data_IF_584194468329
#
_entry.id   IF_584194468329
#
_cell.length_a   1.000
_cell.length_b   1.000
_cell.length_c   1.000
_cell.angle_alpha   90.00
_cell.angle_beta   90.00
_cell.angle_gamma   90.00
#
_symmetry.space_group_name_H-M   'P 1'
#
loop_
_entity.id
_entity.type
_entity.pdbx_description
1 polymer ?
#
# COMPACT_ATOMS: atom_id res chain seq x y z
N UNK A 1 0.82 -7.81 -32.27
CA UNK A 1 0.91 -7.85 -30.76
C UNK A 1 1.21 -6.84 -29.59
N UNK A 2 2.44 -6.17 -30.01
CA UNK A 2 2.76 -5.02 -28.98
C UNK A 2 1.89 -4.31 -28.82
N UNK A 3 1.33 -3.89 -30.19
CA UNK A 3 -0.33 -2.94 -30.40
C UNK A 3 -1.46 -2.99 -29.49
N UNK A 4 -1.59 -4.45 -29.68
CA UNK A 4 -2.79 -5.10 -29.11
C UNK A 4 -2.91 -5.08 -28.00
N UNK A 5 -1.86 -5.55 -27.18
CA UNK A 5 -1.22 -5.06 -25.84
C UNK A 5 -1.42 -3.74 -25.13
N UNK A 6 -1.08 -2.84 -25.95
CA UNK A 6 -0.88 -1.61 -26.06
C UNK A 6 -2.38 -0.69 -25.38
N UNK A 7 -3.37 -1.33 -26.63
CA UNK A 7 -4.91 -1.10 -26.72
C UNK A 7 -5.36 -2.01 -25.72
N UNK A 8 -4.96 -2.97 -25.06
CA UNK A 8 -5.67 -3.63 -23.97
C UNK A 8 -5.15 -2.63 -22.72
N UNK A 9 -3.96 -2.14 -22.50
CA UNK A 9 -3.24 -2.02 -21.37
C UNK A 9 -4.28 -0.19 -21.28
N UNK A 10 -4.19 -0.15 -22.08
CA UNK A 10 -4.56 1.63 -22.13
C UNK A 10 -6.52 1.56 -22.02
N UNK A 11 -6.93 0.52 -22.51
CA UNK A 11 -7.94 0.89 -21.75
C UNK A 11 -8.36 -0.13 -20.22
N UNK A 12 -7.68 -1.12 -20.22
CA UNK A 12 -7.77 -1.04 -18.65
C UNK A 12 -7.06 0.11 -17.83
N UNK A 13 -6.05 0.72 -17.91
CA UNK A 13 -5.80 2.18 -17.56
C UNK A 13 -6.49 3.24 -17.49
N UNK A 14 -7.81 3.52 -18.90
CA UNK A 14 -8.75 3.91 -18.15
C UNK A 14 -9.88 4.00 -17.51
N UNK A 15 -10.38 2.45 -17.53
CA UNK A 15 -11.01 1.81 -17.35
C UNK A 15 -11.13 2.05 -15.13
N UNK A 16 -9.65 1.73 -14.87
CA UNK A 16 -8.77 1.77 -13.37
C UNK A 16 -8.84 3.19 -13.16
N UNK A 17 -9.01 4.25 -13.69
CA UNK A 17 -8.65 5.90 -14.00
C UNK A 17 -9.50 6.08 -13.46
N UNK A 18 -10.97 5.74 -14.29
CA UNK A 18 -12.57 6.45 -14.09
C UNK A 18 -13.15 5.52 -13.11
N UNK A 19 -12.55 4.14 -12.31
CA UNK A 19 -12.55 3.56 -10.95
C UNK A 19 -12.39 4.41 -9.78
N UNK A 20 -11.09 4.38 -9.99
CA UNK A 20 -10.55 5.52 -9.11
C UNK A 20 -11.23 6.59 -8.88
N UNK A 21 -11.09 7.51 -10.05
CA UNK A 21 -11.49 8.96 -10.26
C UNK A 21 -12.95 8.90 -9.26
N UNK A 22 -14.08 7.99 -9.22
CA UNK A 22 -15.42 7.95 -8.73
C UNK A 22 -15.44 7.65 -7.29
N UNK A 23 -14.04 7.45 -6.60
CA UNK A 23 -13.93 7.55 -5.31
C UNK A 23 -12.96 8.73 -4.80
N UNK A 24 -11.93 8.86 -5.95
CA UNK A 24 -10.84 10.22 -5.22
C UNK A 24 -11.67 11.32 -5.35
N UNK A 25 -12.72 11.82 -6.49
CA UNK A 25 -13.09 12.89 -6.65
C UNK A 25 -13.90 13.36 -5.60
N UNK A 26 -15.35 12.65 -5.61
CA UNK A 26 -15.88 13.08 -3.96
C UNK A 26 -15.45 13.44 -2.86
N UNK A 27 -13.85 12.37 -2.41
CA UNK A 27 -13.74 12.25 -1.26
C UNK A 27 -12.45 13.66 -1.28
N UNK A 28 -12.00 14.09 -2.09
CA UNK A 28 -11.05 14.72 -2.35
C UNK A 28 -12.08 16.38 -2.18
N UNK A 29 -12.84 16.47 -2.95
CA UNK A 29 -13.58 17.39 -2.75
C UNK A 29 -14.49 17.46 -1.48
N UNK A 30 -14.82 16.77 -0.95
CA UNK A 30 -15.39 16.42 0.37
C UNK A 30 -14.92 17.25 1.24
N UNK A 31 -13.55 16.39 1.69
CA UNK A 31 -12.20 16.48 2.66
C UNK A 31 -11.74 18.20 2.43
N UNK A 32 -11.56 18.40 1.12
CA UNK A 32 -11.63 20.11 1.07
C UNK A 32 -12.57 21.07 1.72
N UNK A 33 -13.89 21.09 1.32
CA UNK A 33 -14.88 21.29 1.53
C UNK A 33 -15.09 21.43 3.71
N UNK A 34 -14.80 20.68 3.70
CA UNK A 34 -14.80 19.94 5.35
C UNK A 34 -13.96 21.16 5.81
N UNK A 35 -12.76 21.08 5.39
CA UNK A 35 -11.87 22.51 6.02
C UNK A 35 -12.57 23.81 6.56
N UNK A 36 -13.55 24.41 5.50
CA UNK A 36 -14.22 25.22 6.34
C UNK A 36 -15.13 25.67 7.01
N UNK A 37 -15.28 23.84 7.22
CA UNK A 37 -16.77 23.82 8.42
C UNK A 37 -16.28 23.93 9.90
N UNK A 38 -16.58 23.75 10.69
CA UNK A 38 -16.69 23.84 12.47
C UNK A 38 -16.40 22.19 12.28
N UNK A 39 -16.85 21.48 11.83
CA UNK A 39 -17.02 20.03 12.25
C UNK A 39 -15.27 19.16 11.59
N UNK A 40 -14.55 19.74 10.93
CA UNK A 40 -13.41 19.22 11.06
C UNK A 40 -12.23 19.51 12.60
N UNK A 41 -12.24 20.76 12.72
CA UNK A 41 -11.40 21.56 14.00
C UNK A 41 -11.78 20.02 14.54
N UNK A 42 -13.24 19.85 15.02
CA UNK A 42 -13.58 19.30 16.68
C UNK A 42 -12.91 17.48 16.37
N UNK A 43 -13.16 17.49 14.91
CA UNK A 43 -12.86 16.00 14.69
C UNK A 43 -11.11 16.07 15.02
N UNK A 44 -10.31 16.87 14.00
CA UNK A 44 -8.79 17.03 14.29
C UNK A 44 -8.68 16.88 16.11
N UNK A 45 -8.87 17.73 16.82
CA UNK A 45 -9.05 18.23 18.18
C UNK A 45 -8.79 16.50 18.94
N UNK A 46 -10.17 15.99 18.86
CA UNK A 46 -9.98 14.58 19.53
C UNK A 46 -9.16 13.54 19.11
N UNK A 47 -8.99 13.96 17.71
CA UNK A 47 -7.27 12.69 17.81
C UNK A 47 -6.25 13.25 17.49
N UNK A 48 -5.97 14.43 17.23
CA UNK A 48 -4.39 14.90 17.35
C UNK A 48 -3.84 14.37 18.64
N UNK A 49 -3.94 13.72 19.92
CA UNK A 49 -3.28 13.27 20.73
C UNK A 49 -2.66 12.13 20.24
N UNK A 50 -3.45 10.90 19.82
CA UNK A 50 -3.37 9.65 18.93
C UNK A 50 -2.25 10.18 17.82
N UNK A 51 -2.93 10.91 17.16
CA UNK A 51 -1.67 11.07 15.91
C UNK A 51 -0.20 11.53 15.93
N UNK A 52 -0.57 12.47 16.99
CA UNK A 52 0.97 13.04 18.31
C UNK A 52 2.17 11.85 18.06
N UNK A 53 1.76 10.81 18.62
CA UNK A 53 2.25 9.61 18.82
C UNK A 53 3.25 9.21 17.21
N UNK A 54 2.60 9.47 15.77
CA UNK A 54 2.90 9.21 15.06
C UNK A 54 3.97 10.41 14.42
N UNK A 55 3.96 11.43 15.46
CA UNK A 55 4.53 12.59 14.82
C UNK A 55 3.75 13.19 13.51
N UNK A 56 2.12 12.93 13.48
CA UNK A 56 1.71 13.89 12.64
C UNK A 56 0.64 14.54 13.20
N UNK A 57 -0.08 15.87 12.49
CA UNK A 57 -0.99 16.36 12.57
C UNK A 57 -2.49 15.51 12.67
N UNK A 58 -3.73 16.01 13.82
CA UNK A 58 -4.74 15.68 13.39
C UNK A 58 -5.56 15.61 12.21
N UNK A 59 -5.17 16.70 11.24
CA UNK A 59 -5.85 16.33 10.21
C UNK A 59 -5.10 15.16 9.26
N UNK A 60 -4.28 14.55 9.61
CA UNK A 60 -3.40 13.47 8.54
C UNK A 60 -4.18 11.85 9.38
N UNK A 61 -4.99 12.00 10.05
CA UNK A 61 -5.72 10.77 10.58
C UNK A 61 -6.41 11.10 9.18
N UNK A 62 -7.31 12.10 8.46
CA UNK A 62 -8.72 12.01 7.25
C UNK A 62 -7.65 10.83 6.52
N UNK A 63 -6.41 11.12 5.69
CA UNK A 63 -5.89 10.42 4.45
C UNK A 63 -5.78 9.08 5.46
N UNK A 64 -5.00 8.79 6.19
CA UNK A 64 -4.83 7.45 6.67
C UNK A 64 -6.35 6.62 7.47
N UNK A 65 -7.33 7.35 7.71
CA UNK A 65 -8.33 6.27 7.83
C UNK A 65 -8.90 6.21 6.41
N UNK A 66 -9.08 6.60 5.75
CA UNK A 66 -10.05 6.51 4.41
C UNK A 66 -8.64 5.89 3.17
N UNK A 67 -7.60 5.49 3.29
CA UNK A 67 -6.27 4.79 2.75
C UNK A 67 -6.65 3.58 3.13
N UNK A 68 -6.72 3.69 4.56
CA UNK A 68 -7.07 1.98 5.18
C UNK A 68 -8.17 1.55 5.25
N UNK A 69 -9.29 2.37 5.11
CA UNK A 69 -10.78 1.63 5.11
C UNK A 69 -11.03 1.90 3.56
N UNK A 70 -11.11 2.34 2.45
CA UNK A 70 -11.26 2.35 1.32
C UNK A 70 -10.55 2.09 0.50
N UNK A 71 -9.63 2.50 0.18
CA UNK A 71 -8.38 2.28 -0.25
C UNK A 71 -6.86 2.78 -0.65
N UNK A 72 -5.73 2.77 -0.85
CA UNK A 72 -4.67 4.08 -1.27
C UNK A 72 -4.97 5.21 -1.98
N UNK A 73 -5.56 5.21 -2.89
CA UNK A 73 -5.99 6.34 -3.77
C UNK A 73 -6.69 7.38 -3.18
N UNK A 74 -7.66 6.28 -2.33
CA UNK A 74 -8.87 7.57 -1.35
C UNK A 74 -7.90 8.19 -0.40
N UNK A 75 -6.69 7.98 0.20
CA UNK A 75 -5.96 8.19 1.01
C UNK A 75 -5.41 9.07 0.43
N UNK A 76 -4.59 8.73 -0.45
CA UNK A 76 -3.85 10.09 -1.77
C UNK A 76 -4.71 11.25 -1.72
N UNK A 77 -5.71 10.98 -2.39
CA UNK A 77 -6.76 12.39 -2.65
C UNK A 77 -6.76 12.96 -1.51
N UNK A 78 -7.46 12.63 -0.03
CA UNK A 78 -6.82 12.91 1.25
C UNK A 78 -6.02 13.86 1.32
N UNK A 79 -4.81 13.48 0.91
CA UNK A 79 -3.50 14.30 1.78
C UNK A 79 -3.29 15.72 0.36
N UNK A 80 -3.69 15.27 -0.91
CA UNK A 80 -3.66 16.08 -1.90
C UNK A 80 -4.44 17.48 -1.32
N UNK A 81 -5.52 17.11 -0.61
CA UNK A 81 -6.06 17.96 -0.15
C UNK A 81 -6.04 19.31 1.06
N UNK A 82 -5.04 18.65 1.77
CA UNK A 82 -4.26 19.22 3.19
C UNK A 82 -3.41 19.38 3.05
N UNK A 83 -2.83 21.30 3.47
CA UNK A 83 -1.72 21.39 3.99
C UNK A 83 -0.65 20.72 4.72
N UNK A 84 0.30 19.23 4.34
CA UNK A 84 0.76 18.91 5.85
C UNK A 84 2.46 19.01 5.29
N UNK A 85 3.40 18.67 6.00
CA UNK A 85 4.38 18.99 5.94
C UNK A 85 5.07 17.96 5.52
N UNK A 86 6.48 18.13 4.84
CA UNK A 86 7.15 16.71 3.78
C UNK A 86 7.15 15.71 5.01
N UNK A 87 7.40 15.96 6.01
CA UNK A 87 7.97 15.07 6.77
C UNK A 87 6.06 14.13 7.33
N UNK A 88 4.98 14.76 7.40
CA UNK A 88 3.95 13.99 7.71
C UNK A 88 3.37 13.40 6.70
N UNK A 89 3.84 14.01 5.25
CA UNK A 89 3.24 13.10 4.16
C UNK A 89 4.08 12.09 3.97
N UNK A 90 5.48 12.10 4.64
CA UNK A 90 6.48 10.90 3.82
C UNK A 90 5.77 9.54 5.41
N UNK A 91 5.22 9.92 6.33
CA UNK A 91 5.13 9.07 7.41
C UNK A 91 3.61 8.71 6.91
N UNK A 92 3.10 9.23 6.52
CA UNK A 92 1.27 9.04 5.81
C UNK A 92 1.51 8.00 4.39
N UNK A 93 2.58 8.18 3.86
CA UNK A 93 2.93 7.13 2.78
C UNK A 93 3.74 5.91 2.93
N UNK A 94 4.44 5.73 4.35
CA UNK A 94 5.15 4.23 4.98
C UNK A 94 3.60 3.57 5.42
N UNK A 95 2.72 4.58 6.56
CA UNK A 95 1.77 4.04 7.22
C UNK A 95 1.19 3.86 5.96
N UNK A 96 0.74 3.88 4.56
CA UNK A 96 -0.26 3.95 4.03
C UNK A 96 0.47 2.58 3.31
N UNK A 97 1.47 2.32 2.56
CA UNK A 97 1.78 1.81 2.06
C UNK A 97 1.97 0.12 2.59
N UNK A 98 1.99 0.49 4.13
CA UNK A 98 2.14 -1.06 5.10
C UNK A 98 0.37 -1.35 5.08
N UNK A 99 -0.54 -0.95 5.23
CA UNK A 99 -2.06 -0.39 5.76
C UNK A 99 -3.26 -0.58 4.68
N UNK A 100 -3.00 -0.31 3.78
CA UNK A 100 -4.20 0.34 2.99
C UNK A 100 -4.95 -0.77 2.63
N UNK A 101 -6.14 -0.17 2.35
CA UNK A 101 -7.06 -1.15 1.70
C UNK A 101 -7.23 -2.52 2.65
N UNK A 102 -7.54 -2.17 4.23
CA UNK A 102 -7.23 -3.37 5.15
C UNK A 102 -8.10 -4.05 4.94
N UNK A 103 -9.19 -4.35 4.21
CA UNK A 103 -10.47 -5.06 4.05
C UNK A 103 -10.41 -6.15 3.40
N UNK A 104 -9.89 -5.33 1.83
CA UNK A 104 -9.88 -6.30 0.28
C UNK A 104 -8.88 -7.40 0.76
N UNK A 105 -7.77 -6.77 1.00
CA UNK A 105 -6.71 -7.43 1.50
C UNK A 105 -6.22 -8.58 2.64
N UNK A 106 -6.70 -7.74 3.39
CA UNK A 106 -6.84 -8.73 4.55
C UNK A 106 -7.76 -10.35 4.31
N UNK A 107 -8.73 -9.88 3.44
CA UNK A 107 -9.94 -10.70 2.99
C UNK A 107 -9.17 -11.55 1.96
N UNK A 108 -8.12 -11.16 0.70
CA UNK A 108 -7.29 -12.49 -0.01
C UNK A 108 -6.40 -12.96 1.02
N UNK A 109 -6.38 -12.67 2.06
CA UNK A 109 -5.26 -13.18 2.67
C UNK A 109 -5.58 -14.66 3.78
N UNK A 110 -6.64 -14.10 3.94
CA UNK A 110 -8.03 -15.51 4.86
C UNK A 110 -8.36 -16.66 3.72
N UNK A 111 -8.66 -15.80 2.06
CA UNK A 111 -8.80 -16.85 1.33
C UNK A 111 -7.56 -17.84 1.14
N UNK A 112 -6.43 -17.53 1.31
CA UNK A 112 -5.09 -18.54 1.20
C UNK A 112 -5.06 -18.68 2.19
N UNK A 113 -5.84 -19.00 3.87
CA UNK A 113 -5.91 -20.06 5.00
C UNK A 113 -4.73 -19.08 5.53
N UNK A 114 -4.20 -17.45 5.69
CA UNK A 114 -3.79 -17.52 6.32
C UNK A 114 -4.20 -16.10 7.62
N UNK A 115 -4.21 -16.47 8.95
CA UNK A 115 -5.08 -15.93 10.12
C UNK A 115 -4.73 -14.33 9.89
N UNK A 116 -6.02 -14.10 10.19
CA UNK A 116 -6.86 -12.75 10.35
C UNK A 116 -5.65 -11.79 11.53
N UNK A 117 -5.46 -12.42 12.34
CA UNK A 117 -4.65 -11.94 13.71
C UNK A 117 -3.11 -11.15 13.13
N UNK A 118 -2.96 -12.33 12.31
CA UNK A 118 -1.40 -12.18 11.71
C UNK A 118 -1.21 -11.01 10.77
N UNK A 119 -2.15 -11.30 9.68
CA UNK A 119 -2.01 -9.90 8.88
C UNK A 119 -2.63 -8.31 9.40
N UNK A 120 -3.45 -8.17 10.50
CA UNK A 120 -3.40 -7.06 10.69
C UNK A 120 -2.56 -6.55 12.09
N UNK A 121 -1.63 -7.48 12.48
CA UNK A 121 -0.76 -7.62 13.42
C UNK A 121 0.73 -6.96 12.39
N UNK A 122 0.79 -7.72 11.51
CA UNK A 122 1.98 -7.01 10.60
C UNK A 122 1.64 -5.77 10.07
N UNK A 123 0.71 -5.63 9.76
CA UNK A 123 -0.20 -4.19 8.68
C UNK A 123 0.15 -3.19 9.92
N UNK A 124 -0.65 -3.02 10.49
CA UNK A 124 -0.45 -2.34 11.49
C UNK A 124 0.54 -1.83 12.66
N UNK A 125 0.87 -3.20 13.21
CA UNK A 125 2.28 -2.89 13.33
C UNK A 125 3.71 -2.24 12.90
N UNK A 126 3.76 -2.74 11.50
CA UNK A 126 4.52 -2.30 10.54
C UNK A 126 4.42 -0.54 10.97
N UNK A 127 3.22 -0.20 9.93
CA UNK A 127 2.40 0.88 10.09
C UNK A 127 2.85 1.89 11.27
N UNK A 128 2.28 1.67 12.26
CA UNK A 128 2.68 2.35 14.12
C UNK A 128 4.02 2.28 13.99
N UNK A 129 5.17 1.55 13.70
CA UNK A 129 6.50 1.31 14.53
C UNK A 129 7.22 2.24 13.57
N UNK A 130 7.06 1.80 12.28
CA UNK A 130 7.53 2.89 11.01
C UNK A 130 7.36 4.39 11.46
N UNK A 131 6.57 4.75 11.55
CA UNK A 131 5.79 6.06 11.81
C UNK A 131 6.47 6.79 13.21
N UNK A 132 6.30 6.07 14.10
CA UNK A 132 7.03 6.46 15.41
C UNK A 132 8.76 6.22 14.97
N UNK A 133 9.50 5.15 14.53
CA UNK A 133 10.88 5.33 14.26
C UNK A 133 11.18 6.45 13.26
N UNK A 134 10.50 6.93 12.15
CA UNK A 134 11.13 8.26 11.01
C UNK A 134 9.99 9.35 12.25
N UNK A 135 9.61 9.67 12.99
CA UNK A 135 9.27 10.79 13.52
C UNK A 135 10.57 10.50 14.73
N UNK A 136 11.24 9.84 15.12
CA UNK A 136 11.91 9.89 16.01
C UNK A 136 13.55 10.20 15.50
N UNK A 137 13.43 9.76 14.21
CA UNK A 137 14.99 9.71 13.77
C UNK A 137 15.14 10.62 13.09
N UNK A 138 13.80 11.11 12.23
CA UNK A 138 14.12 12.14 11.27
C UNK A 138 13.69 13.79 11.66
N UNK A 139 14.70 14.21 11.83
CA UNK A 139 14.58 15.93 12.32
C UNK A 139 14.55 16.92 11.53
N UNK A 140 14.15 16.54 9.84
CA UNK A 140 13.88 17.67 8.68
C UNK A 140 12.88 17.02 8.37
N UNK A 141 12.30 18.18 7.56
CA UNK A 141 10.96 17.58 6.72
C UNK A 141 9.51 19.02 7.48
N UNK A 142 10.15 20.05 7.77
CA UNK A 142 9.21 20.60 8.09
C UNK A 142 8.40 21.54 7.22
N UNK A 143 9.11 21.68 6.56
CA UNK A 143 8.30 22.27 5.14
C UNK A 143 6.89 21.77 4.69
N UNK A 144 6.02 22.80 4.15
CA UNK A 144 4.82 22.29 3.74
C UNK A 144 5.26 21.62 2.09
N UNK A 145 4.47 20.36 2.09
CA UNK A 145 4.94 19.40 1.07
C UNK A 145 4.13 20.75 -0.42
N UNK A 146 4.94 20.28 -1.29
CA UNK A 146 4.32 20.55 -2.05
C UNK A 146 3.71 19.58 -4.00
N UNK A 147 2.48 19.59 -3.72
CA UNK A 147 1.50 18.71 -4.25
C UNK A 147 1.57 19.29 -5.66
N UNK A 148 1.84 17.73 -6.63
CA UNK A 148 1.79 17.41 -7.85
C UNK A 148 2.76 18.19 -8.84
N UNK A 149 2.39 18.03 -10.06
CA UNK A 149 3.55 18.16 -11.13
C UNK A 149 3.76 19.31 -12.12
N UNK A 150 2.98 20.65 -11.15
CA UNK A 150 2.72 21.95 -11.21
C UNK A 150 2.26 22.42 -9.80
N UNK A 151 2.97 23.69 -9.58
CA UNK A 151 2.45 24.60 -8.30
C UNK A 151 1.41 24.87 -8.02
N UNK A 152 0.38 24.58 -7.28
CA UNK A 152 -0.85 25.17 -6.94
C UNK A 152 -0.83 26.54 -6.82
N UNK A 153 -1.35 28.06 -6.96
CA UNK A 153 -1.53 28.87 -6.72
C UNK A 153 -2.54 28.89 -5.47
N UNK A 154 -1.51 29.36 -4.14
CA UNK A 154 -2.45 29.73 -2.62
C UNK A 154 -3.39 30.19 -3.09
N UNK A 155 -4.53 30.54 -3.15
CA UNK A 155 -5.48 30.96 -3.23
C UNK A 155 -6.38 30.23 -2.02
N UNK A 156 -6.62 32.28 -0.84
CA UNK A 156 -7.62 31.59 0.06
C UNK A 156 -8.93 31.90 -0.54
N UNK A 157 -9.72 31.32 -0.91
CA UNK A 157 -11.17 31.16 -0.93
C UNK A 157 -12.20 31.93 0.14
N UNK A 158 -12.91 33.07 -0.47
CA UNK A 158 -13.77 33.96 0.65
C UNK A 158 -14.80 33.57 0.85
N UNK A 159 -15.19 32.93 -0.10
CA UNK A 159 -16.74 32.76 -0.85
C UNK A 159 -16.98 31.11 -0.79
N UNK A 160 -17.95 30.88 -0.45
CA UNK A 160 -18.77 29.35 -0.37
C UNK A 160 -18.78 28.89 -2.02
N UNK A 161 -19.29 29.83 -3.05
CA UNK A 161 -18.90 29.29 -4.31
C UNK A 161 -17.26 28.91 -4.73
N UNK A 162 -16.43 29.88 -4.44
CA UNK A 162 -14.98 30.05 -4.70
C UNK A 162 -14.38 28.86 -3.39
N UNK A 163 -14.86 28.39 -2.47
CA UNK A 163 -14.18 26.63 -2.09
C UNK A 163 -14.74 25.88 -2.82
N UNK A 164 -16.15 25.69 -3.23
CA UNK A 164 -16.47 24.33 -4.26
C UNK A 164 -15.50 24.34 -5.36
N UNK A 165 -15.65 25.42 -6.39
CA UNK A 165 -14.81 25.94 -7.42
C UNK A 165 -13.69 25.27 -7.32
N UNK A 166 -12.58 25.61 -6.61
CA UNK A 166 -11.57 25.18 -5.98
C UNK A 166 -11.53 23.78 -5.63
N UNK A 167 -12.17 23.26 -4.93
CA UNK A 167 -12.33 21.97 -4.57
C UNK A 167 -12.37 20.70 -6.01
N UNK A 168 -13.04 21.43 -6.93
CA UNK A 168 -13.63 20.50 -7.76
C UNK A 168 -12.45 20.66 -8.78
N UNK A 169 -11.45 21.97 -8.86
CA UNK A 169 -10.21 22.24 -9.55
C UNK A 169 -9.08 21.22 -9.12
N UNK A 170 -8.92 21.42 -7.44
CA UNK A 170 -8.12 20.32 -6.76
C UNK A 170 -8.36 18.63 -7.37
N UNK A 171 -9.92 18.48 -6.96
CA UNK A 171 -10.27 16.90 -7.30
C UNK A 171 -9.51 16.72 -8.44
N UNK A 172 -10.23 17.45 -9.98
CA UNK A 172 -9.99 16.90 -10.99
C UNK A 172 -8.65 16.89 -11.46
N UNK A 173 -7.56 18.28 -10.73
CA UNK A 173 -6.25 17.88 -10.95
C UNK A 173 -5.71 16.68 -10.44
N UNK A 174 -6.26 16.08 -9.30
CA UNK A 174 -5.81 15.42 -8.32
C UNK A 174 -6.21 13.82 -9.59
N UNK A 175 -7.36 13.76 -10.00
CA UNK A 175 -7.42 12.85 -11.03
C UNK A 175 -6.47 12.78 -12.19
N UNK A 176 -6.46 13.50 -12.35
CA UNK A 176 -5.20 13.77 -14.14
C UNK A 176 -3.73 13.35 -13.60
N UNK A 177 -3.64 13.88 -12.36
CA UNK A 177 -2.24 13.54 -12.22
C UNK A 177 -2.49 11.92 -11.82
N UNK A 178 -3.10 11.03 -11.51
CA UNK A 178 -3.20 9.68 -11.33
C UNK A 178 -3.34 9.49 -12.73
N UNK A 179 -3.96 9.98 -13.24
CA UNK A 179 -4.20 8.83 -14.91
C UNK A 179 -2.90 9.20 -15.40
N UNK A 180 -1.95 10.44 -15.44
CA UNK A 180 -0.63 10.13 -16.33
C UNK A 180 0.14 9.35 -15.15
N UNK A 181 0.13 8.36 -14.49
CA UNK A 181 0.52 7.40 -13.99
C UNK A 181 -0.33 6.29 -13.84
N UNK A 182 -1.07 5.97 -13.96
CA UNK A 182 -1.92 4.81 -14.10
C UNK A 182 -1.95 3.89 -15.07
N UNK A 183 -2.17 5.21 -16.02
CA UNK A 183 -2.38 4.73 -17.36
C UNK A 183 -1.35 4.06 -18.40
N UNK A 184 0.17 4.92 -18.26
CA UNK A 184 1.59 3.74 -18.76
C UNK A 184 1.83 2.78 -18.25
N UNK A 185 1.62 2.83 -16.65
CA UNK A 185 1.89 2.02 -16.04
C UNK A 185 1.10 0.44 -16.54
N UNK A 186 -0.81 0.88 -16.46
CA UNK A 186 -1.08 -0.79 -17.16
C UNK A 186 -0.96 -0.88 -18.67
N UNK A 187 -0.29 -0.07 -19.13
CA UNK A 187 0.40 -0.58 -19.99
C UNK A 187 1.60 -1.15 -20.41
N UNK A 188 2.37 -0.71 -19.58
CA UNK A 188 3.78 -1.61 -19.17
C UNK A 188 2.94 -2.72 -18.86
N UNK A 189 2.36 -2.89 -17.67
CA UNK A 189 1.60 -4.08 -16.45
C UNK A 189 1.15 -5.44 -17.92
N UNK A 190 0.34 -4.66 -19.03
CA UNK A 190 -0.79 -5.72 -20.11
C UNK A 190 0.59 -5.74 -21.07
N UNK A 191 1.25 -5.82 -21.35
CA UNK A 191 2.50 -5.94 -22.08
C UNK A 191 3.09 -7.07 -21.25
N UNK A 192 3.80 -6.72 -20.24
CA UNK A 192 4.61 -7.97 -19.33
C UNK A 192 3.70 -9.16 -18.97
N UNK A 193 2.47 -9.26 -19.14
CA UNK A 193 1.24 -10.13 -19.06
C UNK A 193 1.59 -11.12 -20.25
N UNK A 194 1.26 -10.64 -21.58
CA UNK A 194 0.83 -10.67 -22.56
C UNK A 194 2.28 -11.74 -23.23
N UNK A 195 3.44 -11.28 -22.88
CA UNK A 195 4.58 -11.68 -23.48
C UNK A 195 4.76 -12.46 -22.02
N UNK A 196 4.19 -12.72 -20.80
CA UNK A 196 4.23 -14.22 -20.23
C UNK A 196 5.87 -14.40 -18.95
N UNK A 197 6.28 -12.83 -18.91
CA UNK A 197 6.99 -12.06 -18.23
C UNK A 197 6.73 -12.71 -16.71
N UNK A 198 5.71 -12.95 -16.41
CA UNK A 198 5.17 -13.03 -14.87
C UNK A 198 6.06 -14.91 -14.69
N UNK A 199 6.17 -15.79 -15.51
CA UNK A 199 6.15 -16.84 -15.78
C UNK A 199 8.27 -16.83 -15.76
N UNK A 200 8.27 -15.66 -16.49
CA UNK A 200 9.85 -16.00 -16.06
C UNK A 200 10.52 -15.28 -14.97
N UNK A 201 9.72 -14.74 -14.38
CA UNK A 201 10.41 -13.16 -13.18
C UNK A 201 9.98 -14.23 -11.73
N UNK A 202 9.03 -15.18 -12.22
CA UNK A 202 8.53 -16.52 -11.08
C UNK A 202 9.80 -17.36 -10.95
N UNK A 203 10.38 -17.74 -11.81
CA UNK A 203 11.25 -18.94 -11.82
C UNK A 203 12.98 -17.75 -11.60
N UNK A 204 13.04 -16.78 -11.48
CA UNK A 204 14.01 -15.53 -10.87
C UNK A 204 13.94 -15.88 -9.69
N UNK A 205 12.68 -15.62 -9.04
CA UNK A 205 12.35 -15.22 -7.68
C UNK A 205 12.83 -16.31 -7.04
N UNK A 206 12.40 -17.98 -7.69
CA UNK A 206 12.76 -18.88 -6.97
C UNK A 206 13.92 -19.33 -6.17
N UNK A 207 14.91 -18.59 -6.46
CA UNK A 207 16.34 -18.84 -5.47
C UNK A 207 15.91 -17.77 -3.91
N UNK A 208 15.33 -15.99 -4.43
CA UNK A 208 15.24 -15.53 -3.48
C UNK A 208 14.03 -16.24 -2.60
N UNK A 209 12.54 -16.59 -3.35
CA UNK A 209 11.58 -17.33 -2.29
C UNK A 209 12.12 -18.41 -1.62
N UNK A 210 13.89 -19.41 -2.03
CA UNK A 210 14.41 -19.87 -1.06
C UNK A 210 14.94 -19.33 0.31
N UNK A 211 15.63 -17.74 0.05
CA UNK A 211 16.79 -17.16 1.02
C UNK A 211 15.47 -16.76 1.84
N UNK A 212 14.23 -16.59 1.82
CA UNK A 212 13.01 -15.96 2.27
C UNK A 212 12.69 -17.30 3.21
N UNK A 213 12.77 -18.32 3.36
CA UNK A 213 12.85 -19.42 3.87
C UNK A 213 11.51 -20.15 3.29
N UNK A 214 11.20 -19.56 2.32
CA UNK A 214 10.12 -20.60 1.70
C UNK A 214 10.09 -21.92 0.61
N UNK A 215 9.44 -22.42 0.29
CA UNK A 215 9.35 -23.66 -0.94
C UNK A 215 9.21 -22.48 -2.35
N UNK A 216 9.88 -22.95 -3.31
CA UNK A 216 9.84 -22.34 -4.61
C UNK A 216 8.71 -22.34 -4.91
N UNK A 217 7.77 -23.61 -4.97
CA UNK A 217 6.50 -23.41 -5.50
C UNK A 217 5.52 -22.28 -5.32
N UNK A 218 6.12 -21.43 -3.77
CA UNK A 218 5.48 -20.05 -3.91
C UNK A 218 6.20 -18.87 -4.54
N UNK A 219 7.16 -19.28 -5.21
CA UNK A 219 7.13 -17.75 -6.14
C UNK A 219 6.76 -17.23 -7.22
N UNK A 220 5.70 -18.44 -7.93
CA UNK A 220 4.25 -17.41 -8.54
C UNK A 220 3.49 -16.43 -7.92
N UNK A 221 3.22 -17.39 -6.78
CA UNK A 221 2.38 -16.20 -5.33
C UNK A 221 2.87 -14.98 -5.14
N UNK A 222 4.53 -14.79 -4.95
CA UNK A 222 5.40 -13.57 -4.76
C UNK A 222 5.24 -12.53 -5.53
N UNK A 223 5.78 -13.32 -6.80
CA UNK A 223 5.33 -12.39 -7.80
C UNK A 223 3.98 -11.78 -8.45
N UNK A 224 3.11 -12.39 -8.42
CA UNK A 224 1.93 -12.37 -8.54
C UNK A 224 1.28 -10.76 -7.62
N UNK A 225 2.09 -11.04 -6.60
CA UNK A 225 1.48 -9.78 -5.52
C UNK A 225 3.05 -8.90 -5.47
N UNK A 226 3.95 -9.11 -5.49
CA UNK A 226 5.53 -7.68 -6.05
C UNK A 226 4.93 -7.14 -7.64
N UNK A 227 3.74 -7.46 -8.52
CA UNK A 227 3.66 -7.22 -9.82
C UNK A 227 2.83 -6.62 -9.88
N UNK A 228 1.03 -7.31 -9.63
CA UNK A 228 0.32 -6.81 -9.53
C UNK A 228 -0.76 -6.19 -8.34
N UNK A 229 -0.07 -6.81 -7.08
CA UNK A 229 -0.58 -6.20 -6.12
C UNK A 229 -1.42 -7.40 -5.24
N UNK A 230 -1.69 -7.38 -3.99
CA UNK A 230 -2.77 -8.12 -3.39
C UNK A 230 -4.30 -8.34 -3.93
N UNK A 231 -5.04 -7.45 -4.01
CA UNK A 231 -6.14 -7.09 -4.80
C UNK A 231 -6.28 -7.63 -5.89
N UNK A 232 -5.44 -7.25 -7.00
CA UNK A 232 -5.97 -7.40 -8.56
C UNK A 232 -5.27 -8.20 -8.69
N UNK A 233 -4.28 -8.86 -7.80
CA UNK A 233 -3.43 -10.62 -8.13
C UNK A 233 -3.74 -11.47 -7.31
N UNK A 234 -5.00 -11.53 -6.57
CA UNK A 234 -6.03 -12.26 -5.63
C UNK A 234 -6.14 -13.28 -6.50
N UNK A 235 -7.11 -13.32 -7.23
CA UNK A 235 -7.09 -14.50 -8.37
C UNK A 235 -6.08 -15.25 -8.74
N UNK A 236 -4.72 -15.10 -9.13
CA UNK A 236 -3.50 -15.38 -9.82
C UNK A 236 -3.15 -16.06 -8.60
N UNK A 237 -2.69 -15.26 -7.13
CA UNK A 237 -2.12 -16.15 -6.25
C UNK A 237 -2.82 -16.93 -5.15
N UNK A 238 -4.47 -16.96 -5.49
CA UNK A 238 -4.98 -18.11 -4.65
C UNK A 238 -5.05 -19.35 -5.45
N UNK A 239 -4.88 -19.01 -6.81
CA UNK A 239 -4.77 -20.33 -7.54
C UNK A 239 -3.53 -20.85 -7.72
N UNK A 240 -2.35 -20.44 -7.61
CA UNK A 240 -1.00 -20.71 -7.32
C UNK A 240 -1.24 -21.37 -5.86
N UNK A 241 -1.47 -20.53 -5.10
CA UNK A 241 -1.34 -21.39 -3.49
C UNK A 241 -2.57 -22.75 -3.43
N UNK A 242 -3.26 -23.01 -4.50
CA UNK A 242 -4.26 -24.27 -4.68
C UNK A 242 -3.57 -25.24 -5.52
N UNK A 243 -3.11 -24.46 -6.78
CA UNK A 243 -2.55 -26.15 -7.49
C UNK A 243 -1.03 -26.22 -7.09
N UNK A 244 -0.23 -25.05 -7.05
CA UNK A 244 0.95 -25.99 -6.72
C UNK A 244 1.35 -26.28 -5.11
N UNK A 245 0.26 -26.47 -4.52
CA UNK A 245 0.39 -26.93 -3.48
C UNK A 245 1.48 -26.38 -2.10
N UNK A 246 1.19 -25.07 -2.39
CA UNK A 246 1.59 -24.38 -1.18
C UNK A 246 1.86 -24.43 0.09
N UNK A 247 2.35 -24.84 0.67
CA UNK A 247 2.12 -24.94 2.63
C UNK A 247 1.27 -23.97 3.40
N UNK A 248 0.42 -23.93 4.24
CA UNK A 248 -0.25 -23.04 5.13
C UNK A 248 0.59 -22.19 5.49
N UNK A 249 1.90 -22.57 5.67
CA UNK A 249 3.36 -21.74 6.19
C UNK A 249 3.98 -20.81 5.25
N UNK A 250 4.09 -22.00 4.14
CA UNK A 250 4.91 -20.74 2.79
C UNK A 250 4.07 -19.63 2.73
N UNK A 251 2.51 -19.74 2.72
CA UNK A 251 1.29 -18.56 2.00
C UNK A 251 1.53 -17.49 3.21
N UNK A 252 1.85 -18.21 4.28
CA UNK A 252 1.89 -17.46 5.63
C UNK A 252 2.99 -16.25 5.32
N UNK A 253 4.21 -16.83 5.20
CA UNK A 253 5.09 -16.22 4.69
C UNK A 253 5.29 -15.69 3.82
N UNK A 254 4.68 -15.67 2.63
CA UNK A 254 4.41 -14.97 1.43
C UNK A 254 3.48 -13.83 1.46
N UNK A 255 2.32 -13.92 2.55
CA UNK A 255 1.93 -13.09 2.67
C UNK A 255 2.11 -11.80 3.80
N UNK A 256 3.44 -11.79 4.88
CA UNK A 256 4.12 -11.58 5.28
C UNK A 256 4.85 -10.31 4.66
N UNK A 257 5.47 -10.96 3.80
CA UNK A 257 6.50 -10.38 2.64
C UNK A 257 5.55 -8.94 1.94
N UNK A 258 4.60 -9.89 1.03
CA UNK A 258 3.77 -8.75 0.29
C UNK A 258 2.76 -7.93 1.02
N UNK A 259 2.14 -8.10 2.29
CA UNK A 259 1.45 -6.99 3.29
C UNK A 259 2.75 -6.27 3.41
N UNK A 260 3.82 -6.33 3.49
CA UNK A 260 5.05 -5.16 3.47
C UNK A 260 5.17 -4.78 2.48
N UNK A 261 5.65 -5.31 1.45
CA UNK A 261 6.02 -5.35 -0.32
C UNK A 261 5.16 -5.44 -1.10
N UNK A 262 3.79 -5.22 -1.70
CA UNK A 262 2.91 -5.55 -3.05
C UNK A 262 3.10 -4.60 -3.54
N UNK A 263 2.69 -4.61 -5.33
CA UNK A 263 2.18 -3.94 -6.11
C UNK A 263 3.81 -2.78 -6.06
N UNK A 264 5.14 -3.24 -6.21
CA UNK A 264 5.72 -2.54 -5.83
C UNK A 264 6.23 -1.38 -7.13
N UNK A 265 6.23 -1.45 -8.30
CA UNK A 265 6.01 -0.10 -9.00
C UNK A 265 4.98 0.81 -9.22
N UNK A 266 3.81 0.16 -9.25
CA UNK A 266 2.45 0.88 -8.68
C UNK A 266 2.30 1.76 -7.51
N UNK A 267 2.06 1.00 -6.49
CA UNK A 267 2.48 1.90 -5.01
C UNK A 267 3.75 2.07 -4.39
N UNK A 268 4.56 2.10 -5.41
CA UNK A 268 5.82 3.64 -5.22
C UNK A 268 5.18 4.58 -6.18
N UNK A 269 5.32 4.25 -7.35
CA UNK A 269 5.29 5.47 -8.15
C UNK A 269 3.90 6.34 -8.13
N UNK A 270 3.09 5.86 -7.47
CA UNK A 270 1.57 6.26 -6.91
C UNK A 270 1.77 7.67 -5.92
N UNK A 271 2.77 7.24 -5.18
CA UNK A 271 3.33 8.67 -4.31
C UNK A 271 4.19 10.09 -4.63
N UNK A 272 4.41 9.79 -5.84
CA UNK A 272 5.20 10.50 -6.87
C UNK A 272 4.63 11.91 -6.83
N UNK A 273 3.50 12.61 -7.30
CA UNK A 273 2.59 13.47 -7.14
C UNK A 273 2.74 14.25 -5.58
N UNK A 274 3.45 13.75 -4.53
CA UNK A 274 3.09 13.78 -3.33
C UNK A 274 4.46 14.84 -2.77
N UNK A 275 5.38 15.18 -3.96
CA UNK A 275 6.50 15.86 -3.23
C UNK A 275 7.58 15.03 -2.81
N UNK A 276 7.59 13.77 -2.20
CA UNK A 276 8.39 12.99 -1.25
C UNK A 276 9.48 11.81 -2.03
N UNK A 277 10.41 11.75 -1.18
CA UNK A 277 11.90 10.96 -1.56
C UNK A 277 11.45 9.86 -1.81
N UNK A 278 11.00 9.35 -2.89
CA UNK A 278 10.27 7.75 -3.60
C UNK A 278 11.48 6.52 -3.34
N UNK A 279 12.27 6.95 -3.40
CA UNK A 279 13.66 6.14 -2.98
C UNK A 279 14.08 5.32 -1.59
N UNK A 280 13.83 6.31 -0.74
CA UNK A 280 13.59 5.73 0.71
C UNK A 280 12.37 5.10 1.27
N UNK A 281 11.02 5.66 0.38
CA UNK A 281 9.66 5.13 0.70
C UNK A 281 10.24 3.42 0.09
N UNK A 282 10.72 2.87 -0.76
CA UNK A 282 11.22 1.81 -1.47
C UNK A 282 11.84 1.15 -0.57
N UNK A 283 13.28 1.61 -0.19
CA UNK A 283 14.03 0.80 0.30
C UNK A 283 13.24 0.36 1.90
N UNK A 284 12.46 1.65 2.52
CA UNK A 284 11.88 1.01 4.02
C UNK A 284 11.10 -0.36 3.66
N UNK A 285 9.85 -0.47 2.57
CA UNK A 285 8.96 -1.45 2.15
C UNK A 285 9.87 -2.80 1.82
N UNK A 286 11.34 -2.41 1.36
CA UNK A 286 11.71 -3.86 0.84
C UNK A 286 12.43 -4.47 1.74
N UNK A 287 13.10 -3.55 3.13
CA UNK A 287 14.00 -4.17 3.60
C UNK A 287 12.88 -4.41 4.84
N UNK A 288 12.48 -4.01 5.21
CA UNK A 288 11.01 -4.75 6.12
C UNK A 288 10.99 -5.89 5.84
N UNK A 289 10.36 -5.91 4.47
CA UNK A 289 9.53 -7.29 3.99
C UNK A 289 10.52 -8.30 4.12
N UNK A 290 11.57 -7.91 3.52
CA UNK A 290 12.52 -9.23 3.61
C UNK A 290 13.43 -9.43 4.93
N UNK A 291 13.59 -8.60 5.66
CA UNK A 291 14.20 -8.32 7.14
C UNK A 291 12.66 -9.50 8.40
N UNK A 292 11.60 -9.07 7.99
CA UNK A 292 11.09 -9.76 8.56
C UNK A 292 10.33 -10.85 8.50
N UNK A 293 10.15 -11.13 7.06
CA UNK A 293 10.14 -12.21 6.39
C UNK A 293 11.19 -13.30 7.12
N UNK A 294 12.03 -13.30 6.78
CA UNK A 294 13.11 -14.33 7.28
C UNK A 294 13.30 -13.82 9.07
N UNK A 295 13.27 -13.15 9.53
CA UNK A 295 13.19 -13.42 11.28
C UNK A 295 11.67 -14.43 11.46
N UNK A 296 10.80 -14.41 10.87
CA UNK A 296 9.55 -15.10 11.06
C UNK A 296 10.03 -16.66 10.64
N UNK A 297 10.48 -16.77 9.64
CA UNK A 297 11.09 -17.92 8.98
C UNK A 297 11.49 -18.39 9.93
N UNK A 298 12.73 -17.87 10.70
CA UNK A 298 13.97 -18.71 11.00
C UNK A 298 13.30 -19.49 12.77
N UNK A 299 12.23 -18.02 13.38
CA UNK A 299 11.70 -18.37 14.88
C UNK A 299 10.65 -19.68 13.90
N UNK A 300 10.12 -19.64 13.37
CA UNK A 300 9.14 -21.23 12.72
C UNK A 300 10.10 -22.35 12.76
N UNK A 301 10.60 -22.10 11.81
CA UNK A 301 11.74 -23.49 11.54
C UNK A 301 12.87 -23.86 13.22
N UNK A 302 13.03 -22.61 13.76
CA UNK A 302 13.10 -23.33 15.90
C UNK A 302 12.35 -23.78 16.24
N UNK A 303 11.02 -23.67 16.10
CA UNK A 303 9.34 -23.95 16.76
C UNK A 303 9.61 -25.52 16.42
N UNK A 304 10.09 -25.57 14.94
CA UNK A 304 9.35 -27.10 14.71
C UNK A 304 10.38 -27.65 14.75
N UNK A 305 11.42 -27.20 14.91
CA UNK A 305 12.90 -28.31 15.52
C UNK A 305 12.77 -28.67 16.85
N UNK A 306 12.08 -27.58 17.81
CA UNK A 306 12.48 -27.77 19.49
C UNK A 306 11.50 -29.23 19.60
N UNK A 307 9.75 -28.89 18.47
CA UNK A 307 8.55 -29.55 18.40
C UNK A 307 9.34 -31.35 18.42
N UNK A 308 10.25 -31.74 17.25
CA UNK A 308 10.23 -32.88 17.02
C UNK A 308 11.59 -33.34 18.03
N UNK A 309 12.39 -32.54 18.97
CA UNK A 309 13.48 -33.05 20.23
C UNK A 309 12.86 -33.39 21.46
N UNK A 310 11.32 -33.26 21.61
CA UNK A 310 10.38 -33.30 22.96
C UNK A 310 10.47 -34.78 22.40
N UNK A 311 10.77 -35.89 23.55
CA UNK A 311 10.47 -36.91 23.65
C UNK A 311 8.67 -36.90 23.56
N UNK A 312 8.55 -37.83 22.62
CA UNK A 312 6.37 -38.79 22.87
C UNK A 312 6.81 -39.37 23.93
N UNK A 313 6.53 -39.03 25.26
CA UNK A 313 6.23 -39.99 26.26
C UNK A 313 4.58 -40.42 25.83
N UNK A 314 5.30 -41.76 25.50
CA UNK A 314 3.98 -42.42 25.17
C UNK A 314 3.05 -42.67 26.63
N UNK A 315 1.52 -42.60 26.13
CA UNK A 315 0.80 -43.14 27.25
C UNK A 315 1.08 -44.81 27.04
N UNK A 316 2.00 -45.34 27.78
CA UNK A 316 1.71 -46.58 28.38
C UNK A 316 0.58 -46.94 29.37
N UNK A 317 -0.26 -47.43 29.17
CA UNK A 317 -1.36 -48.23 29.77
C UNK A 317 -2.17 -48.68 28.83
#
# INVERSE_FOLDING_TARGET
MLLSSCKKGLQVGLKTTWTLGKVIFPVTLLVYILQFTPVLPWVIDLISPIMGVFGLSGEAAIPLVLGNTLNLYAGIGAILSIDLTVKEVFILAVMLSFSHNLFIETGVALKVGVKLWVILLVRLGLASVSAILINLLWKGGGSIAQYGLLPAKESTPDTWGAIVFEGLQKASLGILQLALIVIPLMVIMQILKDKKWLDVFSRWMAPVTRGLGMKENTSMTLVAGLTIGLAYGAGIMIQAVKEDGVSRKDATLAFIFLVACHAVVEDTLIFVPLGIPILPLLLIRLCTAVALTIVVATIWKRAEWNKRKEPTYGHSS
#
